data_IF_771896718761
#
_entry.id   IF_771896718761
#
_cell.length_a   1.000
_cell.length_b   1.000
_cell.length_c   1.000
_cell.angle_alpha   90.00
_cell.angle_beta   90.00
_cell.angle_gamma   90.00
#
_symmetry.space_group_name_H-M   'P 1'
#
loop_
_entity.id
_entity.type
_entity.pdbx_description
1 polymer ?
#
# COMPACT_ATOMS: atom_id res chain seq x y z
N UNK A 1 -43.50 -27.39 74.58
CA UNK A 1 -42.39 -27.34 74.60
C UNK A 1 -41.91 -27.08 73.40
N UNK A 2 -40.58 -25.83 73.57
CA UNK A 2 -40.43 -25.40 72.33
C UNK A 2 -39.78 -25.78 70.54
N UNK A 3 -40.57 -26.02 69.61
CA UNK A 3 -40.14 -25.71 68.44
C UNK A 3 -40.15 -24.14 68.11
N UNK A 4 -39.08 -23.62 68.04
CA UNK A 4 -38.30 -21.98 67.45
C UNK A 4 -37.15 -22.15 67.20
N UNK A 5 -36.50 -21.66 66.57
CA UNK A 5 -35.28 -21.26 65.94
C UNK A 5 -34.45 -22.10 65.11
N UNK A 6 -34.46 -22.30 63.78
CA UNK A 6 -33.66 -22.75 62.79
C UNK A 6 -33.73 -21.66 61.72
N UNK A 7 -34.83 -20.85 61.09
CA UNK A 7 -34.98 -20.16 59.74
C UNK A 7 -34.44 -19.16 59.40
N UNK A 8 -33.52 -18.65 60.42
CA UNK A 8 -32.70 -16.95 60.11
C UNK A 8 -31.67 -17.35 59.79
N UNK A 9 -31.12 -17.99 59.82
CA UNK A 9 -29.49 -18.68 60.12
C UNK A 9 -29.15 -19.10 57.96
N UNK A 10 -29.98 -19.46 57.52
CA UNK A 10 -29.86 -20.07 55.95
C UNK A 10 -29.93 -18.76 54.60
N UNK A 11 -31.12 -18.03 54.94
CA UNK A 11 -31.16 -16.99 54.53
C UNK A 11 -30.06 -15.43 54.26
N UNK A 12 -29.64 -15.27 54.91
CA UNK A 12 -28.38 -14.65 54.95
C UNK A 12 -27.31 -14.76 53.95
N UNK A 13 -27.01 -16.35 54.66
CA UNK A 13 -25.60 -16.84 53.87
C UNK A 13 -25.65 -16.82 52.17
N UNK A 14 -27.20 -17.50 51.58
CA UNK A 14 -27.65 -17.66 50.48
C UNK A 14 -27.92 -16.29 49.42
N UNK A 15 -28.22 -15.14 50.63
CA UNK A 15 -28.09 -13.79 50.13
C UNK A 15 -26.82 -13.40 49.80
N UNK A 16 -25.79 -13.66 50.48
CA UNK A 16 -24.23 -12.75 50.40
C UNK A 16 -23.66 -14.16 49.15
N UNK A 17 -23.71 -15.38 49.22
CA UNK A 17 -23.35 -15.57 48.09
C UNK A 17 -24.15 -15.66 46.52
N UNK A 18 -25.38 -15.20 46.52
CA UNK A 18 -25.95 -14.78 45.13
C UNK A 18 -25.45 -13.29 45.27
N UNK A 19 -24.95 -12.31 45.39
CA UNK A 19 -24.17 -10.94 45.69
C UNK A 19 -22.82 -10.66 45.00
N UNK A 20 -22.03 -12.18 45.77
CA UNK A 20 -20.51 -12.52 45.36
C UNK A 20 -20.80 -12.85 44.06
N UNK A 21 -21.22 -13.59 43.68
CA UNK A 21 -21.59 -14.41 42.09
C UNK A 21 -22.04 -12.90 41.18
N UNK A 22 -23.26 -12.35 41.34
CA UNK A 22 -23.56 -11.51 40.45
C UNK A 22 -22.62 -10.46 40.72
N UNK A 23 -21.63 -10.04 41.83
CA UNK A 23 -20.19 -8.95 41.74
C UNK A 23 -19.23 -9.43 40.26
N UNK A 24 -19.40 -11.16 40.57
CA UNK A 24 -18.17 -11.55 40.13
C UNK A 24 -18.50 -11.60 38.49
N UNK A 25 -19.95 -11.66 38.00
CA UNK A 25 -20.45 -11.71 36.95
C UNK A 25 -20.50 -10.56 36.32
N UNK A 26 -20.74 -9.26 36.59
CA UNK A 26 -20.59 -8.15 36.25
C UNK A 26 -19.03 -7.65 36.09
N UNK A 27 -17.88 -7.87 37.11
CA UNK A 27 -16.53 -7.91 36.69
C UNK A 27 -16.12 -8.92 35.36
N UNK A 28 -16.56 -9.32 35.40
CA UNK A 28 -16.32 -10.67 34.28
C UNK A 28 -16.58 -9.59 32.81
N UNK A 29 -17.79 -9.41 33.33
CA UNK A 29 -18.47 -8.59 31.79
C UNK A 29 -18.07 -7.60 31.43
N UNK A 30 -17.62 -6.79 32.26
CA UNK A 30 -16.35 -5.61 32.25
C UNK A 30 -14.98 -5.97 31.77
N UNK A 31 -14.54 -6.81 32.27
CA UNK A 31 -12.93 -7.42 32.02
C UNK A 31 -13.44 -7.31 30.32
N UNK A 32 -14.78 -8.09 30.01
CA UNK A 32 -14.90 -8.83 28.37
C UNK A 32 -15.20 -7.44 28.00
N UNK A 33 -15.67 -6.30 28.48
CA UNK A 33 -16.04 -4.95 27.39
C UNK A 33 -14.43 -4.65 26.90
N UNK A 34 -14.10 -4.47 28.20
CA UNK A 34 -12.82 -3.62 27.99
C UNK A 34 -11.69 -4.34 27.48
N UNK A 35 -11.69 -5.76 27.34
CA UNK A 35 -10.71 -6.64 26.41
C UNK A 35 -11.02 -6.06 24.92
N UNK A 36 -12.89 -6.64 24.84
CA UNK A 36 -12.96 -6.46 23.24
C UNK A 36 -12.80 -4.64 22.93
N UNK A 37 -12.78 -3.68 23.69
CA UNK A 37 -12.77 -2.20 23.44
C UNK A 37 -11.24 -2.16 22.96
N UNK A 38 -9.95 -2.78 23.91
CA UNK A 38 -8.47 -3.13 23.40
C UNK A 38 -8.56 -3.71 22.14
N UNK A 39 -9.12 -4.80 22.14
CA UNK A 39 -9.19 -5.87 20.83
C UNK A 39 -9.47 -4.97 19.32
N UNK A 40 -10.43 -4.12 19.33
CA UNK A 40 -11.23 -3.60 18.56
C UNK A 40 -10.22 -2.13 18.18
N UNK A 41 -9.76 -1.80 19.29
CA UNK A 41 -8.52 -0.35 19.46
C UNK A 41 -7.40 -0.96 18.56
N UNK A 42 -6.96 -2.17 18.68
CA UNK A 42 -6.08 -3.24 18.51
C UNK A 42 -5.99 -3.32 16.43
N UNK A 43 -7.57 -3.79 16.65
CA UNK A 43 -7.63 -3.43 15.21
C UNK A 43 -7.64 -2.02 14.19
N UNK A 44 -8.09 -1.56 14.56
CA UNK A 44 -8.07 0.18 14.64
C UNK A 44 -6.37 0.52 13.83
N UNK A 45 -5.88 0.38 14.69
CA UNK A 45 -4.85 0.37 14.61
C UNK A 45 -3.41 0.33 13.21
N UNK A 46 -3.90 -1.19 12.99
CA UNK A 46 -3.56 -1.89 11.59
C UNK A 46 -4.21 -1.60 10.17
N UNK A 47 -4.86 -0.57 10.34
CA UNK A 47 -4.93 0.38 8.86
C UNK A 47 -3.56 0.58 8.24
N UNK A 48 -2.82 -0.60 7.93
CA UNK A 48 -1.85 -0.33 7.02
C UNK A 48 -1.80 0.35 5.55
N UNK A 49 -1.09 1.44 5.48
CA UNK A 49 -0.85 2.24 4.05
C UNK A 49 -0.30 0.92 3.46
N UNK A 50 -0.64 0.42 2.29
CA UNK A 50 -0.36 -1.10 1.72
C UNK A 50 -0.59 0.57 -0.05
N UNK A 51 0.61 0.80 -0.32
CA UNK A 51 1.17 1.64 -2.01
C UNK A 51 0.39 0.44 -2.93
N UNK A 52 0.54 0.93 -4.15
CA UNK A 52 -0.36 -0.40 -5.11
C UNK A 52 -0.83 -1.63 -4.35
N UNK A 53 -2.11 -2.33 -4.05
CA UNK A 53 -1.99 -3.56 -3.62
C UNK A 53 -1.35 -4.33 -4.40
N UNK A 54 -1.11 -5.77 -3.68
CA UNK A 54 -0.13 -6.38 -3.76
C UNK A 54 -0.54 -6.98 -5.19
N UNK A 55 -1.84 -7.24 -5.71
CA UNK A 55 -1.61 -7.45 -7.26
C UNK A 55 -1.44 -6.51 -7.90
N UNK A 56 -1.68 -5.38 -7.76
CA UNK A 56 -0.74 -4.07 -8.81
C UNK A 56 0.34 -4.01 -8.69
N UNK A 57 1.15 -3.98 -7.72
CA UNK A 57 2.58 -4.37 -7.69
C UNK A 57 3.21 -5.12 -8.87
N UNK A 58 2.46 -6.95 -7.90
CA UNK A 58 2.68 -7.67 -8.81
C UNK A 58 2.53 -7.77 -10.56
N UNK A 59 1.53 -7.32 -11.25
CA UNK A 59 1.08 -6.96 -12.48
C UNK A 59 1.60 -5.93 -12.82
N UNK A 60 2.25 -5.07 -12.22
CA UNK A 60 3.68 -4.22 -12.45
C UNK A 60 4.60 -4.93 -13.40
N UNK A 61 5.28 -5.61 -12.24
CA UNK A 61 6.87 -6.65 -12.19
C UNK A 61 6.30 -7.26 -13.26
N UNK A 62 5.01 -8.02 -13.84
CA UNK A 62 4.78 -9.07 -14.37
C UNK A 62 5.02 -8.17 -16.20
N UNK A 63 4.09 -7.10 -16.19
CA UNK A 63 4.48 -6.30 -17.17
C UNK A 63 5.77 -6.30 -17.57
N UNK A 64 6.56 -5.44 -16.65
CA UNK A 64 8.09 -5.45 -16.83
C UNK A 64 9.28 -6.52 -17.32
N UNK A 65 9.30 -7.61 -17.06
CA UNK A 65 9.27 -8.57 -17.00
C UNK A 65 9.19 -8.55 -18.76
N UNK A 66 8.42 -8.96 -19.23
CA UNK A 66 7.92 -8.86 -20.84
C UNK A 66 8.80 -7.90 -21.69
N UNK A 67 9.24 -6.60 -21.02
CA UNK A 67 9.98 -5.78 -21.82
C UNK A 67 11.16 -5.85 -21.56
N UNK A 68 11.67 -6.58 -20.56
CA UNK A 68 13.49 -6.64 -20.23
C UNK A 68 14.59 -7.42 -21.58
N UNK A 69 15.24 -6.84 -21.58
CA UNK A 69 16.58 -6.98 -22.90
C UNK A 69 16.99 -8.87 -22.02
N UNK A 70 17.38 -9.83 -22.66
CA UNK A 70 18.23 -10.71 -22.21
C UNK A 70 19.19 -10.48 -21.60
N UNK A 71 19.92 -9.36 -21.61
CA UNK A 71 21.45 -9.37 -21.00
C UNK A 71 20.65 -8.84 -19.33
N UNK A 72 19.44 -7.65 -18.89
CA UNK A 72 18.98 -7.92 -18.09
C UNK A 72 18.59 -8.17 -17.19
N UNK A 73 17.66 -9.96 -17.95
CA UNK A 73 17.09 -10.45 -17.42
C UNK A 73 18.43 -11.40 -16.87
N UNK A 74 19.75 -11.71 -17.71
CA UNK A 74 20.93 -12.27 -17.10
C UNK A 74 21.27 -11.69 -15.98
N UNK A 75 21.07 -10.18 -15.80
CA UNK A 75 22.09 -9.58 -14.38
C UNK A 75 21.07 -9.90 -13.14
N UNK A 76 19.64 -9.31 -13.64
CA UNK A 76 18.70 -9.86 -12.70
C UNK A 76 19.09 -11.02 -11.94
N UNK A 77 18.71 -12.24 -12.32
CA UNK A 77 19.47 -13.85 -12.27
C UNK A 77 20.61 -13.52 -11.20
N UNK A 78 21.35 -12.34 -11.76
CA UNK A 78 23.26 -13.03 -10.52
C UNK A 78 22.44 -11.85 -9.26
N UNK A 79 21.68 -11.63 -9.67
CA UNK A 79 21.18 -10.34 -8.12
C UNK A 79 20.23 -11.36 -7.23
N UNK A 80 19.34 -11.60 -8.20
CA UNK A 80 17.84 -12.16 -7.17
C UNK A 80 18.93 -13.73 -6.85
N UNK A 81 17.78 -14.26 -6.01
CA UNK A 81 17.30 -15.72 -5.66
C UNK A 81 16.71 -16.11 -6.95
N UNK A 82 15.23 -15.20 -6.55
CA UNK A 82 14.16 -15.76 -6.81
C UNK A 82 13.91 -14.32 -8.00
N UNK A 83 14.26 -14.28 -9.67
CA UNK A 83 14.63 -13.44 -10.14
C UNK A 83 12.83 -12.82 -10.77
N UNK A 84 11.98 -13.29 -10.33
CA UNK A 84 10.93 -12.64 -10.42
C UNK A 84 10.63 -11.26 -10.17
N UNK A 85 10.42 -10.46 -10.95
CA UNK A 85 10.23 -9.04 -10.82
C UNK A 85 8.49 -8.90 -9.82
N UNK A 86 7.81 -9.55 -10.10
CA UNK A 86 6.39 -10.01 -9.73
C UNK A 86 5.96 -10.10 -8.39
N UNK A 87 7.37 -10.98 -7.67
CA UNK A 87 7.80 -11.45 -6.63
C UNK A 87 8.11 -10.12 -5.57
N UNK A 88 9.80 -9.35 -6.42
CA UNK A 88 10.44 -8.60 -5.91
C UNK A 88 9.32 -7.25 -5.50
N UNK A 89 8.66 -7.02 -6.58
CA UNK A 89 7.79 -5.77 -6.26
C UNK A 89 7.18 -5.76 -4.76
N UNK A 90 6.59 -6.44 -4.35
CA UNK A 90 5.79 -6.58 -2.88
C UNK A 90 7.07 -6.40 -1.90
N UNK A 91 8.05 -6.61 -1.98
CA UNK A 91 9.18 -7.22 -0.72
C UNK A 91 9.29 -5.81 -0.03
N UNK A 92 9.44 -4.63 -0.30
CA UNK A 92 9.52 -3.34 0.42
C UNK A 92 7.82 -3.14 1.32
N UNK A 93 7.19 -3.86 1.18
CA UNK A 93 6.40 -3.33 1.90
C UNK A 93 5.91 -4.60 2.91
N UNK A 94 6.58 -6.14 2.46
CA UNK A 94 6.49 -7.13 3.75
C UNK A 94 7.85 -6.39 4.54
N UNK A 95 8.39 -5.61 4.29
CA UNK A 95 9.87 -5.47 4.81
C UNK A 95 8.77 -4.39 5.85
N UNK A 96 8.07 -3.37 5.83
CA UNK A 96 7.49 -2.33 6.66
C UNK A 96 7.41 -3.27 7.80
N UNK A 97 6.97 -4.51 8.23
CA UNK A 97 7.06 -4.79 10.01
C UNK A 97 7.74 -4.89 10.46
N UNK A 98 9.30 -4.74 9.88
CA UNK A 98 10.61 -4.95 10.59
C UNK A 98 10.92 -3.44 11.34
N UNK A 99 11.39 -3.10 12.01
CA UNK A 99 11.93 -1.98 12.68
C UNK A 99 13.01 -1.30 11.67
N UNK A 100 13.65 -2.33 11.52
CA UNK A 100 15.20 -1.67 10.88
C UNK A 100 14.55 -1.16 9.58
N UNK A 101 13.54 -1.28 8.74
CA UNK A 101 13.13 -1.18 7.30
C UNK A 101 12.08 0.32 7.79
N UNK A 102 11.82 0.51 9.02
CA UNK A 102 10.80 1.91 9.21
C UNK A 102 11.52 3.32 8.95
N UNK A 103 12.72 3.43 8.49
CA UNK A 103 13.26 4.74 8.41
C UNK A 103 13.71 4.53 6.72
N UNK A 104 12.80 3.71 6.13
CA UNK A 104 12.64 3.65 4.30
C UNK A 104 11.40 4.28 4.22
N UNK A 105 10.01 3.93 5.24
CA UNK A 105 8.46 4.05 4.73
C UNK A 105 8.45 5.50 4.45
N UNK A 106 8.89 6.82 3.96
CA UNK A 106 9.03 7.71 3.13
C UNK A 106 9.49 8.07 1.97
N UNK A 107 10.15 6.66 1.57
CA UNK A 107 10.52 6.18 0.80
C UNK A 107 9.37 6.21 -0.82
N UNK A 108 8.08 5.82 -0.24
CA UNK A 108 6.88 5.14 -0.89
C UNK A 108 5.96 6.35 -1.43
N UNK A 109 6.18 7.11 -0.85
CA UNK A 109 5.72 8.48 -1.60
C UNK A 109 5.99 10.00 -1.43
N UNK A 110 5.83 10.91 -2.13
CA UNK A 110 6.17 12.54 -1.93
C UNK A 110 4.59 12.92 -1.50
N UNK A 111 4.71 13.84 -0.50
CA UNK A 111 3.54 14.55 -0.03
C UNK A 111 3.76 16.41 -0.53
N UNK A 112 3.25 16.64 -1.36
CA UNK A 112 3.74 18.16 -1.78
C UNK A 112 2.04 18.69 -2.35
N UNK A 113 2.39 20.53 -2.40
CA UNK A 113 1.29 21.39 -2.71
C UNK A 113 0.88 20.78 -4.08
N UNK A 114 -0.22 20.57 -4.63
CA UNK A 114 -0.89 20.60 -6.38
C UNK A 114 -0.47 21.46 -7.09
N UNK A 115 0.01 22.62 -6.47
CA UNK A 115 0.09 23.83 -8.14
C UNK A 115 1.50 24.04 -7.72
N UNK A 116 2.51 23.12 -6.79
CA UNK A 116 4.22 23.31 -7.10
C UNK A 116 4.59 21.87 -7.83
N UNK A 117 5.17 22.19 -8.90
CA UNK A 117 6.11 21.05 -9.37
C UNK A 117 6.97 20.55 -8.20
N UNK A 118 7.38 19.42 -8.57
CA UNK A 118 8.38 18.45 -8.07
C UNK A 118 9.76 19.56 -7.74
N UNK A 119 10.46 19.89 -8.34
CA UNK A 119 11.82 20.08 -8.21
C UNK A 119 11.64 21.90 -7.54
N UNK A 120 11.01 22.10 -8.07
CA UNK A 120 10.51 23.97 -6.95
C UNK A 120 9.57 23.50 -5.51
N UNK A 121 9.25 22.05 -5.11
CA UNK A 121 8.78 21.62 -3.55
C UNK A 121 10.38 21.20 -2.34
N UNK A 122 9.66 21.53 -1.58
CA UNK A 122 10.47 21.07 -0.38
C UNK A 122 10.86 19.84 -0.55
N UNK A 123 12.01 19.34 -0.39
CA UNK A 123 12.28 18.11 -0.05
C UNK A 123 12.19 17.73 0.96
N UNK A 124 11.44 16.09 1.38
CA UNK A 124 11.59 15.49 2.75
C UNK A 124 13.36 15.12 2.90
N UNK A 125 14.06 15.82 3.98
CA UNK A 125 15.05 15.48 4.95
C UNK A 125 15.15 13.75 4.92
N UNK A 126 14.05 12.63 5.04
CA UNK A 126 13.98 11.69 4.99
C UNK A 126 14.50 10.85 3.54
N UNK A 127 13.73 11.55 2.82
CA UNK A 127 14.19 11.22 1.60
C UNK A 127 12.72 11.19 0.87
N UNK A 128 12.13 10.59 -0.19
CA UNK A 128 11.24 10.61 -0.99
C UNK A 128 10.85 9.40 -1.92
N UNK A 129 10.20 9.21 -2.94
CA UNK A 129 10.07 8.41 -3.69
C UNK A 129 10.69 8.50 -4.62
N UNK A 130 10.84 9.88 -5.32
CA UNK A 130 12.20 10.04 -6.61
C UNK A 130 13.31 9.81 -6.19
N UNK A 131 13.64 10.53 -4.79
CA UNK A 131 15.04 10.64 -4.27
C UNK A 131 15.13 9.34 -4.12
N UNK A 132 14.62 8.29 -3.75
CA UNK A 132 14.81 6.90 -3.90
C UNK A 132 14.85 5.88 -4.79
N UNK A 133 13.93 6.43 -5.77
CA UNK A 133 14.15 5.40 -7.44
C UNK A 133 15.53 5.84 -7.86
N UNK A 134 16.16 7.41 -7.58
CA UNK A 134 18.06 7.67 -7.82
C UNK A 134 18.58 7.37 -7.11
N UNK A 135 18.67 7.18 -5.76
CA UNK A 135 19.71 6.28 -5.20
C UNK A 135 19.26 5.11 -5.57
N UNK A 136 18.10 4.43 -5.58
CA UNK A 136 18.62 2.80 -6.35
C UNK A 136 19.31 2.69 -7.50
N UNK A 137 19.21 3.62 -8.48
CA UNK A 137 19.23 3.51 -9.71
C UNK A 137 20.98 3.56 -9.67
N UNK A 138 21.76 5.10 -9.09
CA UNK A 138 23.11 5.23 -8.56
C UNK A 138 23.33 3.40 -8.25
N UNK A 139 22.87 2.71 -6.97
CA UNK A 139 23.06 1.70 -6.33
C UNK A 139 23.55 0.52 -7.10
N UNK A 140 22.51 0.45 -7.90
CA UNK A 140 22.72 -0.79 -9.13
C UNK A 140 23.87 -0.80 -10.30
N UNK A 141 24.07 0.40 -10.62
CA UNK A 141 24.99 1.11 -11.78
C UNK A 141 26.45 0.73 -11.11
N UNK A 142 26.63 1.38 -9.66
CA UNK A 142 27.99 1.23 -8.94
C UNK A 142 28.75 0.10 -9.13
N UNK A 143 29.74 -0.32 -9.16
CA UNK A 143 30.15 -1.56 -9.43
C UNK A 143 31.00 -2.11 -7.86
N UNK A 144 31.15 -0.84 -7.14
CA UNK A 144 31.42 -1.68 -5.73
C UNK A 144 30.29 -1.79 -4.68
N UNK A 145 29.17 -1.73 -5.33
CA UNK A 145 27.91 -2.30 -4.42
C UNK A 145 28.28 -4.01 -4.11
N UNK A 146 28.10 -4.11 -3.05
CA UNK A 146 27.98 -5.51 -3.19
C UNK A 146 26.95 -6.22 -3.52
N UNK A 147 26.65 -7.40 -3.71
CA UNK A 147 25.12 -8.28 -4.60
C UNK A 147 24.05 -8.31 -3.48
N UNK A 148 24.77 -8.50 -2.26
CA UNK A 148 23.23 -8.25 -1.39
C UNK A 148 22.81 -6.62 -0.97
N UNK A 149 23.25 -5.77 -1.17
CA UNK A 149 22.94 -4.36 -1.32
C UNK A 149 22.13 -4.34 -2.69
N UNK A 150 22.81 -4.63 -3.96
CA UNK A 150 22.13 -4.79 -5.00
C UNK A 150 20.56 -5.46 -5.09
N UNK A 151 20.98 -6.58 -4.18
CA UNK A 151 19.57 -7.09 -4.56
C UNK A 151 18.19 -6.58 -3.49
N UNK A 152 18.88 -5.77 -2.47
CA UNK A 152 18.31 -4.71 -1.25
C UNK A 152 17.62 -3.19 -2.56
N UNK A 153 18.61 -2.63 -3.06
CA UNK A 153 18.19 -1.60 -3.72
C UNK A 153 17.36 -1.93 -5.24
N UNK A 154 17.15 -3.33 -5.95
CA UNK A 154 17.19 -3.80 -6.98
C UNK A 154 15.15 -3.88 -6.55
N UNK A 155 14.65 -4.55 -5.33
CA UNK A 155 13.50 -5.16 -5.10
C UNK A 155 13.23 -3.79 -4.75
N UNK A 156 14.15 -2.72 -4.11
CA UNK A 156 13.17 -1.28 -3.69
C UNK A 156 12.76 -0.39 -4.95
N UNK A 157 13.69 -0.93 -6.33
CA UNK A 157 13.21 0.49 -7.16
C UNK A 157 12.52 -0.89 -7.60
N UNK A 158 12.07 -1.88 -8.35
CA UNK A 158 10.89 -2.51 -8.41
C UNK A 158 8.96 -2.34 -7.53
N UNK A 159 9.78 -1.67 -6.46
CA UNK A 159 8.76 -1.39 -5.71
C UNK A 159 8.24 0.09 -5.91
N UNK A 160 9.06 0.69 -6.10
CA UNK A 160 8.98 2.83 -5.82
C UNK A 160 8.56 2.74 -7.23
N UNK A 161 8.82 2.13 -8.28
CA UNK A 161 8.36 2.15 -9.74
C UNK A 161 6.82 2.66 -9.68
N UNK A 162 6.37 1.75 -9.25
CA UNK A 162 4.78 1.03 -9.26
C UNK A 162 4.65 2.26 -8.14
N UNK A 163 4.86 2.38 -7.16
CA UNK A 163 4.16 3.98 -6.28
C UNK A 163 4.48 5.15 -6.79
N UNK A 164 5.16 5.58 -7.69
CA UNK A 164 5.18 6.55 -8.45
C UNK A 164 4.23 6.89 -9.18
N UNK A 165 3.81 5.72 -9.82
CA UNK A 165 2.41 5.53 -10.50
C UNK A 165 1.27 5.59 -10.39
N UNK A 166 1.02 5.26 -8.90
CA UNK A 166 0.08 5.42 -8.32
C UNK A 166 -0.59 6.77 -7.61
N UNK A 167 -1.25 7.51 -8.25
CA UNK A 167 -1.55 8.75 -8.05
C UNK A 167 -1.42 9.86 -6.94
N UNK A 168 -2.47 9.14 -5.66
CA UNK A 168 -2.24 9.23 -4.18
C UNK A 168 -0.91 9.26 -3.50
N UNK A 169 0.06 8.21 -3.95
CA UNK A 169 1.08 8.51 -3.67
C UNK A 169 2.22 9.68 -3.91
N UNK A 170 1.39 10.50 -4.56
CA UNK A 170 2.21 12.12 -4.81
C UNK A 170 0.69 13.02 -4.64
N UNK A 171 0.33 12.86 -3.37
CA UNK A 171 -1.07 13.25 -2.96
C UNK A 171 -0.38 14.75 -1.65
N UNK A 172 -1.88 15.10 -1.16
CA UNK A 172 -1.43 16.29 -0.11
C UNK A 172 -1.16 16.05 0.69
N UNK A 173 -0.08 16.66 2.06
CA UNK A 173 0.06 16.35 3.03
C UNK A 173 -0.72 16.50 4.48
N UNK A 174 -1.82 17.69 3.87
CA UNK A 174 -3.02 17.55 4.61
C UNK A 174 -3.84 16.17 5.24
N UNK A 175 -4.08 15.34 3.97
CA UNK A 175 -4.70 14.40 4.22
C UNK A 175 -3.95 13.09 3.95
N UNK A 176 -2.52 13.40 3.72
CA UNK A 176 -2.01 12.09 4.04
C UNK A 176 -1.92 11.10 2.42
N UNK A 177 -1.97 11.61 1.51
CA UNK A 177 -2.38 11.38 0.07
C UNK A 177 -3.95 10.42 0.12
N UNK A 178 -4.74 11.32 0.60
CA UNK A 178 -6.29 10.59 0.76
C UNK A 178 -6.46 10.12 1.83
N UNK A 179 -5.43 9.30 2.86
CA UNK A 179 -5.76 8.33 3.63
C UNK A 179 -6.94 9.28 4.43
N UNK A 180 -6.99 10.33 4.76
CA UNK A 180 -7.75 10.91 6.05
C UNK A 180 -9.25 11.09 5.11
N UNK A 181 -9.34 10.98 3.91
CA UNK A 181 -10.64 11.39 2.95
C UNK A 181 -11.42 9.91 3.45
N UNK A 182 -12.47 9.86 4.30
CA UNK A 182 -13.10 9.09 4.85
C UNK A 182 -14.48 8.50 3.77
N UNK A 183 -14.35 7.21 2.86
CA UNK A 183 -15.20 7.09 2.09
C UNK A 183 -16.10 5.59 2.34
N UNK A 184 -17.13 5.32 1.80
CA UNK A 184 -17.48 3.96 1.38
C UNK A 184 -17.64 3.22 0.32
N UNK A 185 -16.98 2.33 0.24
CA UNK A 185 -16.48 1.17 -0.62
C UNK A 185 -17.63 -0.16 -0.76
N UNK A 186 -19.02 0.32 -1.58
CA UNK A 186 -19.66 -1.03 -1.74
C UNK A 186 -20.37 -0.75 -0.07
N UNK A 187 -20.67 0.43 0.63
CA UNK A 187 -20.94 0.41 1.82
C UNK A 187 -20.31 0.40 3.16
N UNK A 188 -18.95 -0.46 2.87
CA UNK A 188 -18.20 -1.04 3.95
C UNK A 188 -16.71 0.73 3.90
N UNK A 189 -16.71 0.84 5.34
CA UNK A 189 -16.62 2.42 5.82
C UNK A 189 -14.41 1.50 5.03
N UNK A 190 -13.65 2.39 4.65
CA UNK A 190 -12.44 3.20 3.71
C UNK A 190 -11.83 4.04 4.16
N UNK A 191 -11.16 4.21 3.06
CA UNK A 191 -10.83 5.81 2.93
C UNK A 191 -10.24 5.80 1.03
N UNK A 192 -9.96 7.23 0.53
CA UNK A 192 -10.03 7.15 -0.87
C UNK A 192 -8.26 6.41 -0.69
N UNK A 193 -7.25 6.73 -0.58
CA UNK A 193 -6.05 5.95 -0.35
C UNK A 193 -6.19 4.58 -1.23
N UNK A 194 -6.71 3.91 -0.03
CA UNK A 194 -6.77 2.31 0.15
C UNK A 194 -8.16 2.16 -1.40
N UNK A 195 -9.28 2.57 -1.55
CA UNK A 195 -9.60 2.46 -2.80
C UNK A 195 -8.87 2.05 -3.81
N UNK A 196 -7.76 3.35 -4.11
CA UNK A 196 -6.88 3.60 -5.51
C UNK A 196 -5.83 2.13 -5.47
N UNK A 197 -5.02 2.21 -4.02
CA UNK A 197 -4.57 0.71 -3.92
C UNK A 197 -4.77 -0.39 -3.97
N UNK A 198 -6.03 -0.76 -3.75
CA UNK A 198 -6.60 -2.16 -3.56
C UNK A 198 -7.40 -2.10 -4.23
N UNK A 199 -8.85 -1.75 -3.77
CA UNK A 199 -10.44 -1.83 -4.02
C UNK A 199 -10.49 -2.19 -5.37
N UNK A 200 -10.36 -0.64 -6.18
CA UNK A 200 -10.74 -1.03 -7.42
C UNK A 200 -10.04 -2.07 -8.31
N UNK A 201 -8.62 -2.74 -7.93
CA UNK A 201 -8.23 -3.62 -9.08
C UNK A 201 -8.78 -5.10 -8.54
N UNK A 202 -8.51 -5.52 -7.07
CA UNK A 202 -9.20 -6.28 -6.50
C UNK A 202 -11.32 -6.75 -6.74
N UNK A 203 -11.48 -5.72 -6.70
CA UNK A 203 -12.87 -6.08 -7.47
C UNK A 203 -12.89 -6.18 -8.85
N UNK A 204 -12.17 -6.61 -9.47
CA UNK A 204 -11.99 -7.23 -10.87
C UNK A 204 -11.70 -8.43 -10.97
N UNK A 205 -11.27 -8.82 -9.71
CA UNK A 205 -11.10 -10.15 -9.69
C UNK A 205 -9.96 -11.10 -10.14
N UNK A 206 -9.38 -10.55 -11.24
CA UNK A 206 -7.81 -11.26 -11.84
C UNK A 206 -6.86 -11.25 -11.09
N UNK A 207 -5.98 -12.62 -11.12
CA UNK A 207 -5.00 -12.80 -10.82
C UNK A 207 -4.08 -11.57 -11.32
N UNK A 208 -2.57 -11.39 -11.16
CA UNK A 208 -1.61 -10.40 -11.38
C UNK A 208 -1.29 -10.77 -12.64
N UNK A 209 -1.22 -12.11 -12.82
CA UNK A 209 -0.90 -13.06 -14.12
C UNK A 209 -1.73 -12.60 -15.32
N UNK A 210 -3.15 -12.77 -14.85
CA UNK A 210 -4.15 -12.34 -15.77
C UNK A 210 -4.64 -10.88 -15.99
N UNK A 211 -4.32 -10.12 -15.11
CA UNK A 211 -4.40 -8.51 -14.87
C UNK A 211 -3.07 -7.89 -16.10
N UNK A 212 -1.82 -8.28 -16.07
CA UNK A 212 -0.93 -7.88 -16.89
C UNK A 212 -1.12 -8.63 -18.50
N UNK A 213 -1.65 -10.00 -18.66
CA UNK A 213 -1.76 -10.28 -20.01
C UNK A 213 -2.82 -9.15 -20.45
N UNK A 214 -4.28 -9.08 -19.64
CA UNK A 214 -4.99 -8.54 -20.48
C UNK A 214 -4.22 -6.83 -20.72
N UNK A 215 -3.71 -6.15 -19.38
CA UNK A 215 -3.02 -4.64 -20.11
C UNK A 215 -2.08 -4.69 -21.47
N UNK A 216 -1.49 -5.67 -21.32
CA UNK A 216 -0.63 -5.97 -22.82
C UNK A 216 -1.23 -6.11 -23.84
N UNK A 217 -2.44 -6.92 -24.02
CA UNK A 217 -2.91 -7.07 -25.21
C UNK A 217 -4.15 -5.82 -25.64
N UNK A 218 -3.98 -4.47 -24.46
CA UNK A 218 -4.97 -3.65 -24.72
C UNK A 218 -4.21 -2.32 -25.07
N UNK A 219 -2.97 -2.46 -25.00
CA UNK A 219 -1.87 -1.30 -24.97
C UNK A 219 -0.82 -1.10 -25.26
N UNK A 220 -0.19 -0.67 -25.72
CA UNK A 220 1.04 -0.91 -26.62
C UNK A 220 2.55 -0.12 -26.10
N UNK A 221 3.14 -0.63 -25.83
CA UNK A 221 4.62 -0.10 -25.23
C UNK A 221 4.73 1.16 -25.96
N UNK A 222 4.87 1.17 -27.29
CA UNK A 222 5.24 2.28 -28.11
C UNK A 222 4.28 3.59 -27.65
N UNK A 223 3.24 3.73 -27.52
CA UNK A 223 2.35 4.29 -26.93
C UNK A 223 2.85 5.18 -25.40
N UNK A 224 3.90 5.04 -24.96
CA UNK A 224 4.01 4.67 -23.43
C UNK A 224 5.43 5.91 -23.42
N UNK A 225 5.10 6.96 -23.24
CA UNK A 225 6.60 7.76 -22.69
C UNK A 225 7.42 7.98 -22.06
N UNK A 226 8.90 7.66 -22.36
CA UNK A 226 9.46 7.04 -20.94
C UNK A 226 9.99 7.67 -20.02
N UNK A 227 10.38 9.13 -19.92
CA UNK A 227 10.29 10.45 -19.48
C UNK A 227 11.14 10.09 -18.08
N UNK A 228 11.83 10.51 -17.25
CA UNK A 228 12.22 10.92 -15.66
C UNK A 228 11.71 10.83 -14.68
N UNK A 229 11.72 10.67 -13.46
CA UNK A 229 11.35 10.03 -12.50
C UNK A 229 10.54 11.44 -11.94
N UNK A 230 11.63 12.82 -12.30
CA UNK A 230 11.00 14.17 -12.41
C UNK A 230 9.75 14.34 -13.11
N UNK A 231 9.93 14.02 -14.19
CA UNK A 231 8.42 13.98 -15.47
C UNK A 231 7.58 13.18 -14.70
N UNK A 232 7.69 11.58 -14.31
CA UNK A 232 6.86 10.94 -13.76
C UNK A 232 5.73 11.49 -13.08
N UNK A 233 6.61 12.12 -11.91
CA UNK A 233 5.78 12.84 -10.63
C UNK A 233 4.95 13.80 -11.11
N UNK A 234 5.36 14.52 -12.05
CA UNK A 234 4.65 15.72 -12.33
C UNK A 234 3.46 15.24 -13.27
N UNK A 235 3.23 14.31 -13.70
CA UNK A 235 1.97 13.43 -14.45
C UNK A 235 1.32 12.82 -13.88
N UNK A 236 1.74 11.88 -12.46
CA UNK A 236 0.90 11.81 -11.23
C UNK A 236 -0.19 12.59 -10.46
N UNK A 237 0.90 13.58 -10.80
CA UNK A 237 0.55 15.15 -9.37
C UNK A 237 -1.10 15.59 -10.48
N UNK A 238 -1.13 15.78 -11.80
CA UNK A 238 -1.70 15.95 -12.34
C UNK A 238 -2.90 14.90 -12.40
N UNK A 239 -3.17 13.75 -12.29
CA UNK A 239 -3.97 12.88 -11.84
C UNK A 239 -4.43 13.04 -10.84
N UNK A 240 -3.56 13.20 -9.75
CA UNK A 240 -3.93 12.77 -8.04
C UNK A 240 -4.94 14.27 -8.41
N UNK A 241 -5.11 15.33 -8.61
CA UNK A 241 -5.75 16.51 -8.74
C UNK A 241 -7.29 16.22 -9.48
N UNK A 242 -7.02 15.02 -10.34
CA UNK A 242 -8.62 14.51 -10.94
C UNK A 242 -8.88 13.96 -9.98
N UNK A 243 -8.31 12.94 -9.24
CA UNK A 243 -8.87 11.64 -8.25
C UNK A 243 -9.65 12.68 -7.16
N UNK A 244 -8.85 13.88 -6.49
CA UNK A 244 -9.31 14.44 -5.70
C UNK A 244 -10.37 15.25 -6.17
N UNK A 245 -10.80 15.47 -7.07
CA UNK A 245 -11.62 16.80 -7.78
C UNK A 245 -13.20 15.74 -7.37
N UNK A 246 -13.16 14.82 -7.98
CA UNK A 246 -14.33 13.73 -7.98
C UNK A 246 -14.83 12.67 -7.08
N UNK A 247 -14.03 13.22 -5.67
CA UNK A 247 -14.74 12.74 -4.30
C UNK A 247 -14.66 13.35 -3.08
N UNK A 248 -15.53 13.44 -2.39
CA UNK A 248 -16.31 14.15 -1.47
C UNK A 248 -15.38 13.15 -0.22
N UNK A 249 -15.40 14.05 1.05
CA UNK A 249 -15.37 12.81 2.55
C UNK A 249 -16.64 12.62 2.76
N UNK A 250 -16.90 11.43 3.13
CA UNK A 250 -18.02 10.49 3.41
C UNK A 250 -18.89 10.22 1.82
N UNK A 251 -18.09 10.00 0.68
CA UNK A 251 -18.97 9.48 -0.09
C UNK A 251 -19.05 8.35 -0.06
N UNK A 252 -19.94 7.38 -0.79
CA UNK A 252 -20.26 6.08 -0.99
C UNK A 252 -20.20 5.69 -2.73
N UNK A 253 -18.74 4.64 -3.12
CA UNK A 253 -18.14 4.58 -3.93
C UNK A 253 -18.10 3.35 -4.36
N UNK A 254 -18.70 2.88 -5.46
CA UNK A 254 -18.97 1.48 -6.05
C UNK A 254 -18.61 1.38 -7.74
N UNK A 255 -19.79 1.05 -8.23
CA UNK A 255 -19.80 0.38 -10.07
C UNK A 255 -19.63 1.58 -10.78
N UNK A 256 -20.17 3.17 -10.34
CA UNK A 256 -19.92 3.91 -11.01
C UNK A 256 -18.58 4.63 -10.97
N UNK A 257 -18.06 4.68 -9.95
CA UNK A 257 -16.84 5.14 -9.51
C UNK A 257 -15.45 3.77 -10.19
N UNK A 258 -15.76 2.72 -10.11
CA UNK A 258 -14.60 1.66 -11.24
C UNK A 258 -15.37 1.98 -12.52
N UNK A 259 -15.94 2.16 -13.02
CA UNK A 259 -16.59 2.90 -14.52
C UNK A 259 -15.42 3.55 -14.91
N UNK A 260 -15.89 4.73 -14.31
CA UNK A 260 -15.23 6.03 -14.09
C UNK A 260 -13.89 6.36 -14.36
N UNK A 261 -12.59 5.31 -13.58
CA UNK A 261 -11.44 5.31 -12.92
C UNK A 261 -10.74 4.02 -13.32
N UNK A 262 -11.26 3.09 -13.59
CA UNK A 262 -10.61 1.56 -13.71
C UNK A 262 -9.90 1.76 -15.25
N UNK A 263 -10.22 2.41 -16.12
CA UNK A 263 -9.17 2.48 -17.44
C UNK A 263 -7.79 3.73 -17.19
N UNK A 264 -8.17 4.29 -15.98
CA UNK A 264 -6.63 5.36 -15.95
C UNK A 264 -6.13 4.45 -14.92
N UNK A 265 -6.66 3.67 -13.64
CA UNK A 265 -5.98 2.75 -12.99
C UNK A 265 -4.91 1.37 -13.87
N UNK A 266 -5.60 0.89 -14.84
CA UNK A 266 -4.85 -0.06 -15.74
C UNK A 266 -4.24 0.75 -16.70
N UNK A 267 -4.19 2.07 -17.23
CA UNK A 267 -3.42 2.57 -17.88
C UNK A 267 -2.01 3.25 -16.95
N UNK A 268 -2.10 3.12 -15.93
CA UNK A 268 -1.35 3.62 -14.97
C UNK A 268 -0.28 2.37 -14.63
N UNK A 269 -0.49 1.60 -14.14
CA UNK A 269 -0.11 -0.14 -14.08
C UNK A 269 0.59 -0.43 -15.18
N UNK A 270 -0.22 -0.27 -16.61
CA UNK A 270 0.57 -0.79 -18.20
C UNK A 270 1.93 0.00 -17.66
N UNK A 271 1.89 1.12 -17.69
CA UNK A 271 2.78 2.82 -17.92
C UNK A 271 4.04 2.13 -16.78
N UNK A 272 3.50 2.13 -15.66
CA UNK A 272 4.71 1.55 -14.33
C UNK A 272 5.65 0.32 -14.80
N UNK A 273 5.05 -0.36 -15.32
CA UNK A 273 5.68 -1.70 -15.80
C UNK A 273 6.38 -1.59 -17.08
N UNK A 274 6.16 -0.97 -18.53
CA UNK A 274 6.98 -0.11 -19.34
C UNK A 274 8.08 0.63 -19.09
N UNK A 275 7.97 1.48 -17.78
CA UNK A 275 8.77 2.69 -17.23
C UNK A 275 9.75 1.43 -16.62
N UNK A 276 9.27 0.52 -15.73
CA UNK A 276 10.11 -0.20 -14.83
C UNK A 276 11.46 -0.98 -15.85
N UNK A 277 10.87 -1.46 -17.16
CA UNK A 277 11.43 -2.32 -17.81
C UNK A 277 12.48 -1.08 -18.44
N UNK A 278 12.27 -0.33 -19.20
CA UNK A 278 12.83 0.29 -19.28
C UNK A 278 14.33 1.37 -18.78
N UNK A 279 13.97 1.41 -17.67
CA UNK A 279 14.49 1.91 -16.21
C UNK A 279 15.90 1.06 -15.89
N UNK A 280 15.19 -0.58 -15.89
CA UNK A 280 16.42 -1.57 -15.91
C UNK A 280 17.48 -2.04 -16.94
N UNK A 281 16.50 -2.35 -17.66
CA UNK A 281 17.49 -2.32 -18.99
C UNK A 281 18.65 -0.97 -18.72
N UNK A 282 18.00 0.29 -19.04
CA UNK A 282 18.95 1.34 -19.39
C UNK A 282 20.27 1.17 -17.82
N UNK A 283 19.97 0.45 -16.34
CA UNK A 283 20.79 -0.26 -15.53
C UNK A 283 21.95 -0.90 -15.86
N UNK A 284 21.12 -1.75 -16.72
CA UNK A 284 21.98 -3.06 -17.33
C UNK A 284 22.69 -3.75 -18.55
N UNK A 285 22.28 -2.84 -19.31
CA UNK A 285 22.68 -2.79 -20.83
C UNK A 285 23.60 -1.70 -21.38
N UNK A 286 24.33 -1.14 -20.31
CA UNK A 286 25.11 -0.17 -20.70
C UNK A 286 26.59 -0.83 -20.55
#
# INVERSE_FOLDING_TARGET
MDFHLIGEKNGKKHGKMLNIVAINVDAIKLKIKKMKNKLICIMLLFSFLFPWGKTGHRATGEIAESYLTENTRLEIRKILKDPSLAVASTWADEMRSNSDFRKFSTWHYVNMPHDVRYVDSKKSPKGDVVQAIKICKNKLKDSSTSNDDKAFYLRFLVHLVGDIHQPLHVGRAEDRGGNDIKVKWFGNDTNLHRVWDTHIIDDFQMSYTELANHLQNNFSATDITLMTEDEWIDESQKLVNKVYSEVKNKDSLGYTYIYENFDLVKLQLFTAGVRLADTLNGIFDE
#
